data_IF_025206925400
#
_entry.id   IF_025206925400
#
_cell.length_a   1.000
_cell.length_b   1.000
_cell.length_c   1.000
_cell.angle_alpha   90.00
_cell.angle_beta   90.00
_cell.angle_gamma   90.00
#
_symmetry.space_group_name_H-M   'P 1'
#
loop_
_entity.id
_entity.type
_entity.pdbx_description
1 polymer ?
#
# COMPACT_ATOMS: atom_id res chain seq x y z
N UNK A 1 -47.45 79.41 12.44
CA UNK A 1 -48.68 78.80 12.84
C UNK A 1 -48.26 76.98 12.29
N UNK A 2 -47.55 76.36 12.98
CA UNK A 2 -46.95 74.67 12.68
C UNK A 2 -46.62 73.71 14.10
N UNK A 3 -47.18 73.11 14.29
CA UNK A 3 -46.99 72.43 15.84
C UNK A 3 -45.56 71.58 15.30
N UNK A 4 -44.42 71.42 16.30
CA UNK A 4 -43.88 70.55 16.02
C UNK A 4 -43.98 68.93 16.82
N UNK A 5 -43.64 68.17 16.32
CA UNK A 5 -43.80 66.72 16.56
C UNK A 5 -42.45 66.24 17.32
N UNK A 6 -42.29 65.91 18.16
CA UNK A 6 -41.47 64.97 18.95
C UNK A 6 -41.10 63.90 18.64
N UNK A 7 -40.06 62.88 18.07
CA UNK A 7 -39.79 62.07 18.04
C UNK A 7 -38.82 61.57 19.11
N UNK A 8 -39.26 60.54 19.52
CA UNK A 8 -38.15 59.64 21.18
C UNK A 8 -37.89 58.61 20.62
N UNK A 9 -36.08 58.56 20.44
CA UNK A 9 -36.14 57.43 19.80
C UNK A 9 -35.19 56.91 21.28
N UNK A 10 -35.87 55.51 20.87
CA UNK A 10 -35.93 54.22 21.76
C UNK A 10 -34.17 53.68 21.03
N UNK A 11 -33.23 53.53 22.02
CA UNK A 11 -32.14 52.60 21.99
C UNK A 11 -32.48 51.56 22.14
N UNK A 12 -32.48 50.45 20.92
CA UNK A 12 -32.49 48.73 21.29
C UNK A 12 -30.78 48.34 21.65
N UNK A 13 -30.27 47.92 22.80
CA UNK A 13 -29.12 47.36 23.18
C UNK A 13 -29.27 46.08 22.18
N UNK A 14 -28.80 45.88 20.78
CA UNK A 14 -28.21 44.59 20.02
C UNK A 14 -27.39 43.63 21.47
N UNK A 15 -27.74 42.72 21.95
CA UNK A 15 -27.46 42.09 22.89
C UNK A 15 -26.67 41.32 21.53
N UNK A 16 -25.10 41.01 21.22
CA UNK A 16 -24.71 39.88 20.61
C UNK A 16 -24.70 38.37 21.02
N UNK A 17 -25.15 37.74 20.99
CA UNK A 17 -24.77 36.75 21.43
C UNK A 17 -23.71 35.59 20.58
N UNK A 18 -22.76 35.82 20.83
CA UNK A 18 -21.44 34.58 20.83
C UNK A 18 -22.39 32.96 20.62
N UNK A 19 -22.54 33.03 19.56
CA UNK A 19 -22.55 31.19 18.99
C UNK A 19 -21.37 31.11 19.28
N UNK A 20 -21.30 30.33 20.18
CA UNK A 20 -19.84 29.05 20.01
C UNK A 20 -20.10 27.67 19.68
N UNK A 21 -20.19 27.59 18.55
CA UNK A 21 -19.84 26.55 17.59
C UNK A 21 -18.97 25.10 18.40
N UNK A 22 -19.82 23.90 18.89
CA UNK A 22 -19.05 23.32 19.58
C UNK A 22 -17.85 22.77 18.64
N UNK A 23 -17.02 21.96 19.00
CA UNK A 23 -15.82 21.28 17.87
C UNK A 23 -16.25 20.25 17.30
N UNK A 24 -16.38 19.80 16.08
CA UNK A 24 -16.85 19.25 15.25
C UNK A 24 -16.86 17.95 15.79
N UNK A 25 -17.79 17.31 15.86
CA UNK A 25 -17.81 15.89 16.43
C UNK A 25 -17.53 14.49 15.38
N UNK A 26 -16.46 14.39 15.19
CA UNK A 26 -15.89 13.61 14.16
C UNK A 26 -17.27 12.12 14.29
N UNK A 27 -17.93 12.27 13.46
CA UNK A 27 -19.45 11.40 13.42
C UNK A 27 -18.74 10.11 13.24
N UNK A 28 -19.41 9.43 14.73
CA UNK A 28 -18.99 7.89 14.77
C UNK A 28 -19.63 7.30 13.69
N UNK A 29 -19.10 6.59 12.22
CA UNK A 29 -19.57 5.99 11.60
C UNK A 29 -19.89 4.65 12.35
N UNK A 30 -20.87 4.22 12.57
CA UNK A 30 -21.39 2.80 13.23
C UNK A 30 -20.90 1.71 12.33
N UNK A 31 -20.37 0.96 12.78
CA UNK A 31 -20.05 -0.05 11.59
C UNK A 31 -20.91 -0.59 11.54
N UNK A 32 -21.27 -0.69 10.27
CA UNK A 32 -22.71 -1.36 9.37
C UNK A 32 -21.93 -2.77 9.21
N UNK A 33 -22.64 -3.62 9.71
CA UNK A 33 -22.60 -5.42 9.28
C UNK A 33 -22.32 -5.30 8.11
N UNK A 34 -21.86 -4.59 6.98
CA UNK A 34 -21.75 -4.52 5.10
C UNK A 34 -20.33 -3.87 5.31
N UNK A 35 -19.58 -3.76 5.75
CA UNK A 35 -18.45 -3.23 5.96
C UNK A 35 -17.10 -4.45 5.44
N UNK A 36 -16.12 -3.61 5.01
CA UNK A 36 -15.25 -4.27 4.21
C UNK A 36 -14.39 -5.32 5.80
N UNK A 37 -14.23 -4.35 6.69
CA UNK A 37 -13.98 -5.02 8.23
C UNK A 37 -15.10 -5.02 9.30
N UNK A 38 -15.44 -6.82 9.57
CA UNK A 38 -16.54 -6.86 9.77
C UNK A 38 -16.49 -6.57 11.64
N UNK A 39 -15.70 -6.62 11.99
CA UNK A 39 -15.44 -6.27 13.27
C UNK A 39 -14.24 -4.77 13.75
N UNK A 40 -14.06 -4.03 13.49
CA UNK A 40 -13.33 -2.87 13.51
C UNK A 40 -12.95 -2.88 15.42
N UNK A 41 -13.79 -2.86 16.04
CA UNK A 41 -12.69 -2.80 17.60
C UNK A 41 -12.48 -4.18 17.97
N UNK A 42 -12.63 -5.47 17.50
CA UNK A 42 -12.04 -6.61 17.53
C UNK A 42 -10.77 -6.67 17.28
N UNK A 43 -10.43 -6.17 15.81
CA UNK A 43 -8.94 -5.40 15.01
C UNK A 43 -8.15 -4.85 16.19
N UNK A 44 -8.55 -3.70 16.43
CA UNK A 44 -8.27 -2.43 17.01
C UNK A 44 -7.99 -3.43 18.87
N UNK A 45 -8.56 -3.78 19.27
CA UNK A 45 -8.42 -4.29 20.59
C UNK A 45 -7.70 -5.71 20.60
N UNK A 46 -7.04 -6.39 19.79
CA UNK A 46 -5.96 -6.90 19.97
C UNK A 46 -4.75 -7.08 20.74
N UNK A 47 -4.54 -7.81 21.26
CA UNK A 47 -3.62 -7.54 22.43
C UNK A 47 -2.40 -7.08 21.79
N UNK A 48 -1.56 -6.18 22.39
CA UNK A 48 -0.10 -5.90 21.73
C UNK A 48 0.70 -6.98 21.86
N UNK A 49 1.31 -6.82 20.60
CA UNK A 49 2.22 -7.73 19.53
C UNK A 49 3.21 -8.65 20.85
N UNK A 50 2.82 -9.64 21.63
CA UNK A 50 3.95 -10.38 21.98
C UNK A 50 4.95 -9.94 21.00
N UNK A 51 6.42 -9.95 21.41
CA UNK A 51 7.36 -10.44 20.56
C UNK A 51 7.08 -11.56 19.91
N UNK A 52 7.26 -11.35 18.27
CA UNK A 52 6.68 -12.42 17.39
C UNK A 52 7.39 -13.58 18.12
N UNK A 53 5.91 -14.25 18.50
CA UNK A 53 6.20 -16.05 18.80
C UNK A 53 6.91 -16.43 18.31
N UNK A 54 8.08 -16.96 17.83
CA UNK A 54 8.74 -17.86 17.59
C UNK A 54 8.14 -19.41 17.67
N UNK A 55 7.37 -19.85 18.52
CA UNK A 55 6.55 -20.95 18.30
C UNK A 55 5.87 -21.42 16.81
N UNK A 56 6.32 -22.63 16.69
CA UNK A 56 6.26 -23.09 15.51
C UNK A 56 4.70 -23.12 15.04
N UNK A 57 4.15 -23.09 14.45
CA UNK A 57 2.81 -23.30 13.92
C UNK A 57 2.17 -24.92 14.40
N UNK A 58 1.14 -25.29 14.90
CA UNK A 58 1.00 -27.00 14.78
C UNK A 58 1.26 -27.54 13.38
N UNK A 59 1.65 -28.73 13.62
CA UNK A 59 1.91 -29.76 12.40
C UNK A 59 0.95 -29.57 11.78
N UNK A 60 0.07 -29.95 11.68
CA UNK A 60 -1.13 -30.08 10.72
C UNK A 60 -1.32 -28.71 9.59
N UNK A 61 -0.92 -27.81 10.56
CA UNK A 61 -1.52 -26.79 9.73
C UNK A 61 -0.51 -26.25 8.69
N UNK A 62 0.84 -26.32 9.33
CA UNK A 62 2.32 -26.18 8.83
C UNK A 62 2.13 -26.70 7.28
N UNK A 63 1.74 -28.36 7.74
CA UNK A 63 1.50 -29.27 6.15
C UNK A 63 0.51 -28.84 5.55
N UNK A 64 -0.63 -28.47 5.38
CA UNK A 64 -1.77 -28.01 4.82
C UNK A 64 -0.86 -26.47 3.96
N UNK A 65 -0.26 -25.55 5.04
CA UNK A 65 0.12 -24.43 4.39
C UNK A 65 1.27 -24.86 3.52
N UNK A 66 2.17 -25.75 3.93
CA UNK A 66 3.43 -26.09 2.62
C UNK A 66 2.97 -26.59 1.45
N UNK A 67 2.00 -27.51 1.61
CA UNK A 67 1.44 -28.38 0.23
C UNK A 67 0.54 -26.93 -1.03
N UNK A 68 -0.53 -26.46 -0.40
CA UNK A 68 -0.79 -25.30 -0.72
C UNK A 68 0.42 -24.25 -1.07
N UNK A 69 1.03 -23.80 -0.61
CA UNK A 69 2.50 -23.01 -1.21
C UNK A 69 3.28 -23.63 -2.04
N UNK A 70 3.41 -25.09 -2.19
CA UNK A 70 4.01 -25.76 -3.13
C UNK A 70 3.19 -25.91 -4.45
N UNK A 71 1.98 -26.24 -4.41
CA UNK A 71 1.31 -26.43 -5.28
C UNK A 71 1.02 -24.83 -6.15
N UNK A 72 0.44 -23.84 -5.50
CA UNK A 72 1.21 -22.48 -6.21
C UNK A 72 2.00 -22.41 -6.84
N UNK A 73 3.32 -22.34 -5.83
CA UNK A 73 4.18 -22.04 -6.72
C UNK A 73 4.67 -22.45 -7.93
N UNK A 74 4.30 -23.71 -8.41
CA UNK A 74 4.57 -24.58 -9.65
C UNK A 74 3.59 -23.78 -10.83
N UNK A 75 2.58 -23.40 -10.38
CA UNK A 75 1.60 -22.42 -11.19
C UNK A 75 2.09 -21.01 -11.54
N UNK A 76 2.89 -20.54 -10.67
CA UNK A 76 3.62 -19.41 -10.75
C UNK A 76 4.50 -18.89 -11.40
N UNK A 77 4.63 -18.10 -12.40
CA UNK A 77 5.77 -17.63 -13.41
C UNK A 77 6.62 -17.31 -12.08
N UNK A 78 7.81 -17.13 -11.40
CA UNK A 78 8.75 -16.90 -10.45
C UNK A 78 9.78 -18.28 -10.16
N UNK A 79 10.99 -17.73 -10.44
CA UNK A 79 11.99 -18.81 -10.42
C UNK A 79 12.46 -18.95 -8.12
N UNK A 80 11.63 -17.84 -7.61
CA UNK A 80 11.49 -18.24 -6.47
C UNK A 80 10.31 -17.15 -6.07
N UNK A 81 9.78 -18.27 -4.53
CA UNK A 81 9.29 -17.35 -3.21
C UNK A 81 9.52 -17.67 -2.16
N UNK A 82 9.29 -16.40 -1.25
CA UNK A 82 9.16 -16.40 0.44
C UNK A 82 7.91 -16.75 0.72
N UNK A 83 7.61 -17.14 1.81
CA UNK A 83 6.05 -17.28 2.30
C UNK A 83 6.28 -17.03 3.99
N UNK A 84 5.23 -16.66 3.88
CA UNK A 84 5.18 -16.24 5.45
C UNK A 84 3.80 -15.95 6.48
N UNK A 85 3.81 -16.98 7.38
CA UNK A 85 2.57 -16.64 8.13
C UNK A 85 2.55 -16.45 9.63
N UNK A 86 1.85 -15.46 9.75
CA UNK A 86 1.91 -15.34 11.56
C UNK A 86 0.36 -15.62 12.07
N UNK A 87 0.42 -16.51 13.07
CA UNK A 87 -0.92 -16.18 13.89
C UNK A 87 -1.08 -16.02 15.59
N UNK A 88 -2.05 -15.70 16.28
CA UNK A 88 -1.73 -15.71 17.53
C UNK A 88 -1.09 -17.00 18.26
N UNK A 89 -1.20 -18.14 17.61
CA UNK A 89 -0.38 -19.25 18.04
C UNK A 89 1.18 -19.71 17.75
N UNK A 90 1.42 -18.83 16.81
CA UNK A 90 3.16 -18.78 16.24
C UNK A 90 3.39 -18.25 14.53
N UNK A 91 4.35 -18.36 14.58
CA UNK A 91 4.49 -18.41 12.98
C UNK A 91 5.25 -19.54 12.38
N UNK A 92 4.74 -19.62 10.83
CA UNK A 92 5.65 -20.20 9.93
C UNK A 92 6.52 -19.37 8.77
N UNK A 93 6.90 -19.79 8.22
CA UNK A 93 7.91 -19.46 6.47
C UNK A 93 8.80 -20.60 5.91
N UNK A 94 8.77 -20.02 4.67
CA UNK A 94 9.01 -21.10 4.25
C UNK A 94 9.80 -20.69 2.69
N UNK A 95 10.93 -21.09 1.96
CA UNK A 95 10.74 -20.61 0.83
C UNK A 95 11.42 -21.82 -0.14
N UNK A 96 10.99 -21.28 -1.33
CA UNK A 96 11.17 -22.18 -2.60
C UNK A 96 11.52 -21.29 -4.11
N UNK A 97 12.42 -22.52 -4.76
CA UNK A 97 12.71 -22.10 -5.68
C UNK A 97 14.11 -21.07 -5.68
N UNK A 98 14.58 -20.48 -6.40
CA UNK A 98 16.24 -20.18 -6.55
C UNK A 98 16.05 -18.59 -6.60
N UNK A 99 17.07 -17.87 -5.78
CA UNK A 99 17.01 -16.70 -5.55
C UNK A 99 18.08 -16.21 -6.89
N UNK A 100 18.72 -17.02 -7.44
CA UNK A 100 19.36 -16.54 -8.75
C UNK A 100 19.63 -17.91 -9.99
N UNK A 101 18.58 -17.91 -10.34
CA UNK A 101 18.19 -19.09 -11.13
C UNK A 101 20.09 -19.05 -12.38
N UNK A 102 20.88 -18.18 -12.20
CA UNK A 102 22.02 -18.36 -13.36
C UNK A 102 23.28 -18.81 -12.46
N UNK A 103 23.44 -18.80 -11.28
CA UNK A 103 24.43 -19.42 -9.98
C UNK A 103 23.49 -21.02 -9.64
N UNK A 104 22.32 -21.33 -9.76
CA UNK A 104 21.61 -21.61 -8.75
C UNK A 104 20.59 -21.42 -7.39
N UNK A 105 21.91 -20.36 -7.17
CA UNK A 105 21.70 -20.16 -5.64
C UNK A 105 19.82 -20.16 -4.86
N UNK A 106 19.54 -21.27 -3.96
CA UNK A 106 18.36 -21.24 -3.17
C UNK A 106 17.92 -19.90 -2.96
N UNK A 107 16.40 -19.58 -2.69
CA UNK A 107 15.88 -18.69 -1.90
C UNK A 107 16.04 -19.12 -0.71
N UNK A 108 15.91 -17.79 -0.02
CA UNK A 108 16.02 -18.08 1.60
C UNK A 108 15.07 -17.37 2.16
N UNK A 109 14.50 -17.50 3.19
CA UNK A 109 13.23 -16.84 4.06
C UNK A 109 13.96 -15.49 4.57
N UNK A 110 15.17 -15.43 4.83
CA UNK A 110 15.77 -13.74 5.11
C UNK A 110 16.63 -12.71 3.89
N UNK A 111 16.00 -13.29 2.85
CA UNK A 111 16.62 -12.55 1.73
C UNK A 111 15.40 -10.90 1.79
N UNK A 112 16.28 -10.05 1.58
CA UNK A 112 15.66 -8.74 1.02
C UNK A 112 15.07 -8.61 -0.57
N UNK A 113 13.80 -8.30 -0.51
CA UNK A 113 13.30 -7.98 -2.13
C UNK A 113 13.07 -6.60 -2.13
N UNK A 114 12.20 -6.10 -3.15
CA UNK A 114 11.56 -4.98 -3.55
C UNK A 114 10.32 -5.01 -3.51
N UNK A 115 9.64 -4.29 -2.49
CA UNK A 115 8.01 -4.24 -1.75
C UNK A 115 7.14 -3.79 -2.70
N UNK A 116 7.59 -2.65 -3.33
CA UNK A 116 6.70 -2.22 -4.71
C UNK A 116 5.29 -1.07 -3.80
N UNK A 117 4.57 -1.35 -4.46
CA UNK A 117 3.20 -0.28 -3.77
C UNK A 117 2.65 -0.57 -2.45
N UNK A 118 3.60 -1.77 -1.62
CA UNK A 118 3.36 -1.90 -0.10
C UNK A 118 3.70 -0.65 0.15
N UNK A 119 4.82 0.34 -0.09
CA UNK A 119 4.88 1.35 0.12
C UNK A 119 4.26 2.56 0.71
N UNK A 120 2.66 2.31 -0.22
CA UNK A 120 1.37 3.22 -0.11
C UNK A 120 1.63 3.19 0.99
N UNK A 121 1.04 2.04 1.89
CA UNK A 121 0.98 2.24 3.30
C UNK A 121 1.54 2.13 3.88
N UNK A 122 2.98 2.82 4.19
CA UNK A 122 4.10 3.13 4.71
C UNK A 122 3.54 4.64 4.78
N UNK A 123 3.41 5.13 3.61
CA UNK A 123 2.90 6.42 3.47
C UNK A 123 1.56 7.37 4.09
N UNK A 124 0.66 6.46 3.60
CA UNK A 124 -0.55 6.70 4.38
C UNK A 124 -0.91 6.51 6.12
N UNK A 125 0.36 5.70 6.54
CA UNK A 125 0.21 5.13 8.00
C UNK A 125 1.20 6.80 8.31
N UNK A 126 2.04 7.42 7.34
CA UNK A 126 2.42 8.58 8.36
C UNK A 126 1.83 9.76 7.87
N UNK A 127 1.02 10.16 7.21
CA UNK A 127 0.07 10.67 6.55
C UNK A 127 -1.30 10.93 7.71
N UNK A 128 -1.55 9.50 8.19
CA UNK A 128 -2.62 9.57 9.48
C UNK A 128 -2.05 10.28 10.42
N UNK A 129 -0.94 9.63 11.00
CA UNK A 129 -0.18 10.05 12.25
C UNK A 129 0.06 11.64 12.06
N UNK A 130 0.31 12.46 11.08
CA UNK A 130 0.60 14.26 10.67
C UNK A 130 -0.92 14.36 11.19
N UNK A 131 -1.95 13.94 10.58
CA UNK A 131 -3.78 14.35 10.99
C UNK A 131 -3.52 13.84 12.53
N UNK A 132 -3.19 12.83 13.22
CA UNK A 132 -3.39 12.68 14.70
C UNK A 132 -2.80 13.89 15.06
N UNK A 133 -1.56 14.10 15.02
CA UNK A 133 -0.71 15.45 15.82
C UNK A 133 -1.11 16.55 15.18
N UNK A 134 -2.53 16.81 14.50
CA UNK A 134 -2.95 17.91 14.27
C UNK A 134 -2.15 18.77 13.42
N UNK A 135 -1.24 18.74 12.61
CA UNK A 135 0.19 18.75 11.84
C UNK A 135 -0.76 19.39 10.05
N UNK A 136 -1.54 18.28 9.66
CA UNK A 136 -2.78 18.78 8.93
C UNK A 136 -3.79 17.96 8.79
N UNK A 137 -5.16 18.49 7.82
CA UNK A 137 -6.10 17.76 8.36
C UNK A 137 -6.54 16.65 6.66
N UNK A 138 -6.67 15.81 6.86
CA UNK A 138 -6.84 14.70 5.93
C UNK A 138 -7.76 15.19 4.72
N UNK A 139 -9.29 16.18 5.02
CA UNK A 139 -10.15 16.91 4.10
C UNK A 139 -9.47 18.60 3.90
N UNK A 140 -8.15 18.62 4.28
CA UNK A 140 -7.41 20.03 3.55
C UNK A 140 -6.94 19.55 1.95
N UNK A 141 -7.02 20.79 1.06
CA UNK A 141 -6.95 20.68 -0.12
C UNK A 141 -5.50 20.82 -0.60
N UNK A 142 -5.21 19.32 -1.73
CA UNK A 142 -3.57 19.59 -1.81
C UNK A 142 -2.79 20.62 -2.45
N UNK A 143 -3.85 21.69 -3.01
CA UNK A 143 -3.46 23.02 -3.23
C UNK A 143 -2.31 23.72 -2.23
N UNK A 144 -2.85 23.81 -1.36
CA UNK A 144 -2.07 24.68 0.36
C UNK A 144 -0.96 23.87 0.68
N UNK A 145 -0.63 22.69 -0.20
CA UNK A 145 0.78 22.08 -0.11
C UNK A 145 1.26 21.97 -1.51
N UNK A 146 0.87 21.11 -2.30
CA UNK A 146 1.47 21.67 -3.96
C UNK A 146 0.55 22.28 -4.91
N UNK A 147 1.11 23.30 -4.89
CA UNK A 147 0.55 24.65 -6.22
C UNK A 147 0.49 23.94 -7.49
N UNK A 148 -0.52 24.14 -8.60
CA UNK A 148 -0.81 24.02 -10.03
C UNK A 148 -0.99 22.73 -10.14
N UNK A 149 -1.55 21.06 -9.17
CA UNK A 149 -2.31 20.18 -9.26
C UNK A 149 -3.67 20.62 -10.03
N UNK A 150 -4.18 20.11 -11.11
CA UNK A 150 -5.18 20.19 -11.80
C UNK A 150 -5.98 19.85 -10.51
N UNK A 151 -7.36 20.51 -10.68
CA UNK A 151 -8.36 20.30 -9.67
C UNK A 151 -8.02 20.46 -8.32
N UNK A 152 -6.79 21.08 -7.80
CA UNK A 152 -6.23 20.78 -6.66
C UNK A 152 -6.66 21.65 -5.55
N UNK A 153 -7.28 22.39 -5.66
CA UNK A 153 -8.30 23.20 -4.91
C UNK A 153 -9.48 22.28 -4.34
N UNK A 154 -9.91 21.21 -4.85
CA UNK A 154 -11.01 20.60 -5.05
C UNK A 154 -10.68 19.54 -4.22
N UNK A 155 -9.62 19.08 -4.61
CA UNK A 155 -8.93 17.64 -4.04
C UNK A 155 -8.40 17.50 -2.82
N UNK A 156 -9.06 16.52 -1.72
CA UNK A 156 -8.27 16.62 -0.57
C UNK A 156 -7.40 15.36 -0.74
N UNK A 157 -6.43 15.26 0.69
CA UNK A 157 -5.41 14.25 1.02
C UNK A 157 -6.62 13.23 1.01
N UNK A 158 -7.47 13.25 1.47
CA UNK A 158 -8.06 11.68 1.39
C UNK A 158 -8.30 11.43 0.36
N UNK A 159 -9.15 12.12 -0.72
CA UNK A 159 -9.13 11.91 -2.18
C UNK A 159 -7.90 11.08 -2.89
N UNK A 160 -6.61 11.76 -2.29
CA UNK A 160 -5.42 10.98 -2.84
C UNK A 160 -4.77 9.96 -2.18
N UNK A 161 -5.33 9.75 -1.04
CA UNK A 161 -4.54 8.84 -0.26
C UNK A 161 -5.90 7.39 -0.55
N UNK A 162 -7.45 7.48 -1.07
CA UNK A 162 -8.31 6.61 -1.22
C UNK A 162 -8.44 5.93 -2.80
N UNK A 163 -7.54 7.37 -3.59
CA UNK A 163 -7.40 6.95 -5.33
C UNK A 163 -8.61 7.32 -5.27
N UNK A 164 -9.43 8.64 -5.15
CA UNK A 164 -10.83 8.98 -5.62
C UNK A 164 -10.54 10.21 -6.00
N UNK A 165 -9.10 11.08 -6.60
CA UNK A 165 -8.39 12.58 -7.01
C UNK A 165 -8.96 12.58 -8.07
N UNK A 166 -8.90 11.74 -9.10
CA UNK A 166 -9.40 12.00 -10.44
C UNK A 166 -7.61 12.24 -11.16
N UNK A 167 -6.48 12.46 -10.31
CA UNK A 167 -4.88 12.69 -11.20
C UNK A 167 -4.57 11.57 -11.90
N UNK A 168 -4.61 11.75 -12.90
CA UNK A 168 -4.25 11.03 -13.74
C UNK A 168 -2.39 10.10 -13.36
N UNK A 169 -2.35 8.87 -13.45
CA UNK A 169 -0.82 8.31 -13.11
C UNK A 169 -0.12 8.66 -13.88
N UNK A 170 1.10 8.70 -13.19
CA UNK A 170 2.67 8.69 -14.37
C UNK A 170 2.59 7.62 -15.33
N UNK A 171 2.39 6.16 -14.46
CA UNK A 171 3.03 5.36 -14.65
C UNK A 171 2.02 4.80 -16.03
N UNK A 172 1.09 5.53 -16.32
CA UNK A 172 0.22 5.00 -17.59
C UNK A 172 0.43 5.96 -18.98
N UNK A 173 1.50 6.94 -18.82
CA UNK A 173 1.99 7.89 -19.38
C UNK A 173 3.28 7.18 -20.53
N UNK A 174 3.09 6.83 -22.01
CA UNK A 174 3.48 5.97 -22.78
C UNK A 174 5.00 6.80 -22.94
N UNK A 175 4.93 8.16 -22.49
CA UNK A 175 6.40 8.98 -22.65
C UNK A 175 7.47 8.53 -21.35
N UNK A 176 6.85 8.43 -20.25
CA UNK A 176 7.19 7.90 -19.09
C UNK A 176 7.70 6.36 -19.50
N UNK A 177 6.99 5.66 -20.04
CA UNK A 177 7.17 3.99 -20.14
C UNK A 177 8.15 4.00 -20.64
N UNK A 178 8.31 4.55 -22.09
CA UNK A 178 9.10 4.27 -22.99
C UNK A 178 10.51 4.87 -22.64
N UNK A 179 10.88 5.95 -22.08
CA UNK A 179 11.90 6.30 -21.42
C UNK A 179 12.37 5.47 -20.55
N UNK A 180 11.74 5.02 -19.53
CA UNK A 180 11.80 4.09 -18.05
C UNK A 180 12.25 2.91 -18.98
N UNK A 181 11.40 2.50 -19.86
CA UNK A 181 12.18 0.70 -20.11
C UNK A 181 13.88 0.94 -20.98
N UNK A 182 13.95 2.25 -21.83
CA UNK A 182 14.63 2.15 -22.88
C UNK A 182 16.06 2.62 -21.91
N UNK A 183 15.80 3.06 -21.00
CA UNK A 183 17.09 3.18 -19.62
C UNK A 183 16.42 2.99 -18.03
N UNK A 184 16.59 1.76 -17.85
CA UNK A 184 15.83 1.31 -16.28
C UNK A 184 16.73 2.06 -15.39
N UNK A 185 18.02 2.48 -15.60
CA UNK A 185 19.07 2.78 -14.54
C UNK A 185 18.90 4.40 -14.44
N UNK A 186 17.69 4.96 -15.00
CA UNK A 186 17.42 6.83 -15.27
C UNK A 186 16.68 7.23 -13.28
N UNK A 187 17.53 8.11 -13.12
CA UNK A 187 16.73 8.70 -11.65
C UNK A 187 15.73 9.26 -12.08
N UNK A 188 15.08 9.42 -10.99
CA UNK A 188 13.76 10.45 -11.07
C UNK A 188 13.26 11.37 -10.02
N UNK A 189 13.14 12.32 -10.02
CA UNK A 189 13.03 12.94 -8.77
C UNK A 189 11.43 13.10 -8.79
N UNK A 190 10.97 13.11 -7.54
CA UNK A 190 9.65 13.69 -7.30
C UNK A 190 8.51 14.85 -7.90
N UNK A 191 9.76 15.77 -8.27
CA UNK A 191 8.90 16.73 -9.03
C UNK A 191 9.18 16.36 -10.93
N UNK A 192 9.92 15.83 -11.24
CA UNK A 192 9.51 14.81 -12.18
C UNK A 192 8.45 14.08 -12.68
N UNK A 193 8.61 13.21 -11.58
CA UNK A 193 6.92 12.33 -12.17
C UNK A 193 6.04 13.17 -11.71
N UNK A 194 6.32 14.16 -10.72
CA UNK A 194 4.42 15.00 -10.45
C UNK A 194 4.35 15.51 -11.81
N UNK A 195 5.44 15.96 -12.65
CA UNK A 195 5.38 16.75 -13.81
C UNK A 195 4.87 15.87 -15.07
N UNK A 196 5.14 14.74 -15.08
CA UNK A 196 4.46 13.98 -15.91
C UNK A 196 2.82 13.81 -15.60
N UNK A 197 2.57 13.40 -14.11
CA UNK A 197 1.16 13.25 -13.86
C UNK A 197 0.07 14.28 -14.27
N UNK A 198 1.18 15.27 -13.75
CA UNK A 198 -0.09 16.90 -13.89
C UNK A 198 -0.24 17.16 -15.40
N UNK A 199 0.70 16.89 -16.33
CA UNK A 199 0.63 17.10 -17.91
C UNK A 199 -0.46 16.50 -18.57
N UNK A 200 -1.08 15.15 -18.01
CA UNK A 200 -2.18 14.50 -18.26
C UNK A 200 -3.71 15.03 -18.00
N UNK A 201 -4.56 15.04 -18.57
CA UNK A 201 -5.42 15.81 -18.17
C UNK A 201 -6.34 15.00 -17.04
N UNK A 202 -7.21 15.82 -16.15
CA UNK A 202 -7.79 14.96 -15.31
C UNK A 202 -8.67 13.86 -15.60
N UNK A 203 -8.87 12.50 -15.02
CA UNK A 203 -9.33 11.70 -15.53
C UNK A 203 -11.39 11.69 -15.44
N UNK A 204 -11.48 11.80 -13.95
CA UNK A 204 -12.88 12.66 -13.54
C UNK A 204 -12.70 13.60 -12.46
N UNK A 205 -14.20 14.18 -12.58
CA UNK A 205 -14.07 14.82 -11.25
C UNK A 205 -13.89 14.39 -10.16
N UNK A 206 -13.20 15.00 -8.57
CA UNK A 206 -12.64 14.86 -7.68
C UNK A 206 -13.49 13.91 -6.74
N UNK A 207 -13.34 13.13 -6.40
CA UNK A 207 -14.59 11.91 -5.21
C UNK A 207 -15.70 11.35 -6.68
N UNK A 208 -15.67 10.97 -7.73
CA UNK A 208 -16.46 10.69 -8.52
C UNK A 208 -16.34 9.30 -8.37
N UNK A 209 -15.24 8.67 -8.41
CA UNK A 209 -14.79 7.20 -8.74
C UNK A 209 -13.14 6.80 -8.24
N UNK A 210 -13.13 5.88 -8.00
CA UNK A 210 -11.97 5.14 -7.85
C UNK A 210 -11.15 5.11 -9.20
N UNK A 211 -10.05 5.41 -9.13
CA UNK A 211 -8.77 4.78 -10.02
C UNK A 211 -7.53 5.46 -9.64
N UNK A 212 -6.80 3.75 -9.58
CA UNK A 212 -5.39 4.15 -9.26
C UNK A 212 -3.99 4.43 -9.51
N UNK A 213 -3.56 5.69 -8.99
CA UNK A 213 -2.77 6.47 -9.28
C UNK A 213 -1.51 6.53 -8.73
N UNK A 214 -0.73 6.18 -9.15
CA UNK A 214 0.83 6.27 -8.62
C UNK A 214 1.04 8.04 -7.82
N UNK A 215 0.48 8.89 -9.09
CA UNK A 215 0.61 10.25 -9.02
C UNK A 215 0.16 10.75 -7.27
N UNK A 216 -1.02 10.24 -6.98
CA UNK A 216 -1.30 10.70 -5.97
C UNK A 216 -0.79 10.43 -4.24
N UNK A 217 0.08 9.48 -4.84
CA UNK A 217 1.37 9.02 -3.36
C UNK A 217 2.27 9.75 -3.61
N UNK A 218 2.67 10.31 -4.54
CA UNK A 218 3.67 11.28 -4.66
C UNK A 218 3.56 12.33 -4.08
N UNK A 219 2.27 13.13 -4.56
CA UNK A 219 1.85 14.25 -3.94
C UNK A 219 1.93 14.19 -2.70
N UNK A 220 1.15 13.07 -1.89
CA UNK A 220 1.24 12.54 -0.16
C UNK A 220 2.41 12.42 -0.12
N UNK A 221 3.89 12.11 -0.45
CA UNK A 221 4.89 12.47 -0.28
C UNK A 221 5.48 13.55 -0.10
N UNK A 222 5.08 14.32 -1.03
CA UNK A 222 5.44 16.09 -0.91
C UNK A 222 5.20 16.84 0.28
N UNK A 223 3.85 15.89 0.56
CA UNK A 223 2.98 17.05 1.31
C UNK A 223 3.53 16.42 2.59
N UNK A 224 4.31 15.50 2.88
CA UNK A 224 4.53 14.93 4.13
C UNK A 224 5.97 15.93 4.58
N UNK A 225 7.08 15.69 3.10
CA UNK A 225 8.15 16.44 3.50
C UNK A 225 8.10 17.67 3.87
N UNK A 226 7.05 18.67 3.10
CA UNK A 226 6.85 19.83 3.43
C UNK A 226 6.07 20.01 4.98
N UNK A 227 5.39 19.26 5.48
CA UNK A 227 4.67 19.31 6.82
C UNK A 227 5.48 18.99 7.86
N UNK A 228 6.74 18.04 7.35
CA UNK A 228 7.56 18.04 8.32
C UNK A 228 8.86 18.36 8.29
N UNK A 229 8.73 19.26 6.93
CA UNK A 229 10.27 19.71 7.09
C UNK A 229 11.70 18.62 6.43
N UNK A 230 11.53 17.50 6.50
CA UNK A 230 12.26 16.60 6.80
C UNK A 230 12.24 15.41 4.95
N UNK A 231 13.30 15.12 4.57
CA UNK A 231 13.46 14.01 3.42
C UNK A 231 12.14 12.96 4.30
N UNK A 232 11.77 11.94 3.41
CA UNK A 232 10.54 11.22 3.70
C UNK A 232 11.19 9.90 4.46
N UNK A 233 12.59 9.46 3.94
CA UNK A 233 13.58 8.30 4.60
C UNK A 233 13.79 8.55 5.76
N UNK A 234 13.33 9.96 6.39
CA UNK A 234 13.70 10.51 8.18
C UNK A 234 12.88 10.32 8.52
N UNK A 235 11.70 10.96 7.52
CA UNK A 235 10.14 10.82 8.61
C UNK A 235 10.02 9.11 8.59
N UNK A 236 9.92 8.55 7.49
CA UNK A 236 10.31 6.76 7.59
C UNK A 236 10.64 5.77 8.86
N UNK A 237 11.74 6.29 8.94
CA UNK A 237 12.54 5.77 10.18
C UNK A 237 12.08 6.19 11.22
N UNK A 238 12.23 7.39 12.08
CA UNK A 238 11.26 7.71 13.06
C UNK A 238 10.25 7.45 12.98
N UNK A 239 9.19 7.39 12.62
CA UNK A 239 7.55 7.29 12.27
C UNK A 239 7.34 5.94 12.60
N UNK A 240 7.75 5.17 11.79
CA UNK A 240 7.43 3.63 11.34
C UNK A 240 8.70 2.32 11.42
N UNK A 241 9.54 2.94 11.03
CA UNK A 241 11.29 1.81 11.38
C UNK A 241 11.38 1.20 12.82
N UNK A 242 11.45 2.84 13.29
CA UNK A 242 12.27 2.47 14.64
C UNK A 242 10.81 2.09 16.28
N UNK A 243 9.94 2.70 15.85
CA UNK A 243 8.93 2.45 16.54
C UNK A 243 8.77 0.61 16.18
N UNK A 244 8.44 0.16 14.97
CA UNK A 244 8.25 -1.68 15.55
C UNK A 244 9.73 -2.16 15.01
N UNK A 245 10.72 -1.44 15.03
CA UNK A 245 12.22 -2.49 15.36
C UNK A 245 12.28 -2.85 13.56
N UNK A 246 11.89 -2.11 12.56
CA UNK A 246 11.87 -2.75 11.50
C UNK A 246 13.50 -2.31 11.15
N UNK A 247 14.51 -3.49 10.79
CA UNK A 247 15.64 -3.45 10.74
C UNK A 247 16.22 -4.14 9.09
N UNK A 248 15.57 -4.29 8.86
CA UNK A 248 15.70 -4.65 7.41
C UNK A 248 14.55 -3.95 6.38
N UNK A 249 14.28 -3.33 6.92
CA UNK A 249 13.35 -2.03 6.31
C UNK A 249 14.03 -1.40 5.60
N UNK A 250 14.37 -0.54 4.20
CA UNK A 250 15.12 0.10 3.82
C UNK A 250 14.60 1.10 2.65
N UNK A 251 14.62 2.59 3.07
CA UNK A 251 14.58 3.32 1.91
C UNK A 251 15.53 3.45 0.71
N UNK A 252 15.90 2.96 -0.26
CA UNK A 252 17.31 3.16 -1.27
C UNK A 252 17.35 4.34 -1.92
N UNK A 253 16.42 5.30 -1.94
CA UNK A 253 16.60 6.52 -2.65
C UNK A 253 17.05 6.52 -4.15
N UNK A 254 18.20 7.07 -4.80
CA UNK A 254 18.92 6.99 -6.03
C UNK A 254 19.90 5.35 -5.49
N UNK A 255 19.89 4.77 -5.19
CA UNK A 255 20.55 3.54 -4.73
C UNK A 255 19.76 2.31 -5.75
N UNK A 256 20.65 1.96 -6.73
CA UNK A 256 19.85 0.69 -7.29
C UNK A 256 20.29 -0.67 -6.06
N UNK A 257 21.22 -0.62 -5.26
CA UNK A 257 21.66 -2.05 -5.15
C UNK A 257 20.54 -2.50 -3.98
N UNK A 258 20.67 -4.05 -3.69
CA UNK A 258 19.61 -3.96 -2.40
C UNK A 258 20.73 -5.05 -1.21
N UNK A 259 20.02 -4.59 -0.13
CA UNK A 259 21.56 -5.09 0.87
C UNK A 259 21.05 -6.37 0.84
N UNK A 260 22.52 -7.14 0.96
CA UNK A 260 22.31 -8.33 0.93
C UNK A 260 22.00 -9.05 2.48
N UNK A 261 21.59 -10.58 2.60
CA UNK A 261 21.36 -11.05 1.11
C UNK A 261 20.33 -10.69 0.48
N UNK A 262 19.89 -11.04 -0.83
CA UNK A 262 18.75 -10.81 -1.63
C UNK A 262 18.52 -12.10 -2.31
N UNK A 263 17.16 -11.37 -3.12
CA UNK A 263 16.99 -12.36 -4.32
C UNK A 263 17.52 -11.42 -5.65
N UNK A 264 17.36 -11.93 -6.70
CA UNK A 264 17.71 -11.84 -8.19
C UNK A 264 15.86 -11.36 -8.54
N UNK A 265 16.06 -10.24 -9.33
CA UNK A 265 14.30 -10.18 -9.59
C UNK A 265 14.38 -10.12 -11.48
N UNK A 266 13.52 -10.78 -11.82
CA UNK A 266 13.16 -11.29 -13.45
C UNK A 266 11.93 -10.62 -13.99
N UNK A 267 11.75 -9.98 -14.78
CA UNK A 267 10.79 -9.30 -15.61
C UNK A 267 10.81 -9.28 -17.33
N UNK A 268 9.80 -9.38 -17.63
CA UNK A 268 9.21 -9.53 -19.08
C UNK A 268 8.67 -8.68 -19.27
N UNK A 269 9.04 -7.39 -18.61
CA UNK A 269 8.65 -5.99 -18.85
C UNK A 269 9.69 -4.89 -19.79
N UNK A 270 9.93 -4.36 -20.44
CA UNK A 270 10.74 -3.18 -21.13
C UNK A 270 11.44 -3.67 -22.97
N UNK A 271 12.20 -3.12 -22.91
CA UNK A 271 12.85 -4.06 -24.80
C UNK A 271 13.91 -4.61 -24.79
N UNK A 272 14.29 -4.90 -23.50
CA UNK A 272 15.41 -6.50 -23.36
C UNK A 272 15.11 -7.61 -23.49
N UNK A 273 13.69 -7.68 -22.41
CA UNK A 273 13.31 -8.90 -22.30
C UNK A 273 12.44 -9.73 -23.82
N UNK A 274 12.78 -10.86 -23.35
CA UNK A 274 11.94 -11.81 -24.08
C UNK A 274 11.27 -12.84 -23.30
N UNK A 275 10.36 -13.62 -23.93
CA UNK A 275 9.36 -14.46 -23.91
C UNK A 275 10.16 -15.84 -22.58
N UNK A 276 11.01 -16.35 -23.17
CA UNK A 276 11.99 -17.30 -23.19
C UNK A 276 13.39 -17.07 -22.11
N UNK A 277 13.74 -15.42 -22.05
CA UNK A 277 14.68 -15.13 -21.84
C UNK A 277 14.18 -13.48 -21.20
N UNK A 278 13.53 -13.84 -19.82
CA UNK A 278 13.45 -12.67 -18.53
C UNK A 278 14.61 -11.91 -18.45
N UNK A 279 14.54 -10.19 -18.49
CA UNK A 279 15.30 -9.29 -17.71
C UNK A 279 15.60 -9.69 -16.37
N UNK A 280 16.87 -9.63 -16.04
CA UNK A 280 17.40 -9.49 -14.53
C UNK A 280 16.86 -7.97 -14.49
N UNK A 281 16.40 -7.31 -13.23
CA UNK A 281 16.02 -5.96 -13.55
C UNK A 281 16.31 -5.53 -11.87
N UNK A 282 17.15 -6.58 -10.74
CA UNK A 282 17.52 -6.29 -9.78
C UNK A 282 17.96 -5.09 -9.44
N UNK A 283 18.92 -4.03 -10.37
CA UNK A 283 20.01 -3.52 -10.26
C UNK A 283 18.68 -2.01 -10.96
N UNK A 284 17.80 -2.34 -11.53
CA UNK A 284 17.28 -0.93 -11.70
C UNK A 284 16.59 0.11 -10.81
N UNK A 285 16.62 1.05 -11.21
CA UNK A 285 16.28 2.24 -10.57
C UNK A 285 15.01 2.59 -9.90
N UNK A 286 14.79 2.20 -8.54
CA UNK A 286 13.97 2.13 -7.72
C UNK A 286 12.80 3.57 -7.92
N UNK A 287 13.50 4.74 -8.03
CA UNK A 287 13.74 5.72 -7.75
C UNK A 287 12.30 6.27 -8.57
N UNK A 288 11.93 6.07 -9.47
CA UNK A 288 10.51 5.95 -10.30
C UNK A 288 9.07 5.59 -9.60
N UNK A 289 9.34 4.81 -8.56
CA UNK A 289 8.52 4.53 -7.43
C UNK A 289 8.41 5.54 -6.38
N UNK A 290 9.62 5.79 -6.13
CA UNK A 290 9.30 6.59 -4.92
C UNK A 290 9.02 6.80 -3.66
N UNK A 291 7.61 7.21 -3.17
CA UNK A 291 6.98 6.72 -2.26
C UNK A 291 5.52 5.79 -2.62
N UNK A 292 5.46 6.39 -4.06
CA UNK A 292 4.37 4.66 -4.35
C UNK A 292 5.18 3.92 -4.44
N UNK A 293 6.27 2.97 -4.63
CA UNK A 293 6.90 2.14 -4.74
C UNK A 293 8.43 1.73 -4.16
N UNK A 294 9.24 2.36 -3.73
CA UNK A 294 10.51 2.17 -3.74
C UNK A 294 11.30 1.39 -3.04
N UNK A 295 10.52 0.67 -1.60
CA UNK A 295 10.83 0.04 -0.52
C UNK A 295 11.67 -1.00 -0.73
N UNK A 296 12.49 -1.83 -0.08
CA UNK A 296 13.02 -3.03 0.12
C UNK A 296 12.54 -3.52 1.64
N UNK A 297 12.30 -4.60 1.69
CA UNK A 297 12.10 -5.07 2.98
C UNK A 297 12.65 -7.07 2.98
N UNK A 298 12.60 -7.36 3.96
CA UNK A 298 12.22 -8.78 4.39
C UNK A 298 11.33 -9.41 5.00
N UNK A 299 11.22 -10.68 4.97
CA UNK A 299 9.80 -11.42 5.50
C UNK A 299 9.48 -11.05 7.20
N UNK A 300 10.61 -10.88 7.86
CA UNK A 300 9.95 -10.77 9.04
C UNK A 300 9.62 -9.51 9.60
N UNK A 301 10.68 -8.84 8.93
CA UNK A 301 9.87 -6.98 8.87
C UNK A 301 8.77 -6.77 8.58
N UNK A 302 8.68 -7.76 7.25
CA UNK A 302 6.99 -7.48 6.48
C UNK A 302 5.71 -8.55 7.21
N UNK A 303 5.90 -9.50 8.20
CA UNK A 303 4.85 -9.79 9.34
C UNK A 303 5.00 -8.91 10.65
N UNK A 304 5.92 -8.02 10.88
CA UNK A 304 5.72 -7.65 12.03
C UNK A 304 4.83 -6.08 11.51
N UNK A 305 5.36 -5.48 10.07
CA UNK A 305 5.05 -4.30 9.76
C UNK A 305 2.89 -4.95 9.37
N UNK A 306 2.65 -5.89 8.73
CA UNK A 306 1.36 -6.36 8.37
C UNK A 306 0.42 -6.31 9.50
N UNK A 307 0.68 -7.08 10.73
CA UNK A 307 0.10 -6.91 11.83
C UNK A 307 0.04 -5.67 12.26
N UNK A 308 1.03 -4.77 12.33
CA UNK A 308 1.14 -3.33 12.76
C UNK A 308 -0.36 -2.68 11.72
N UNK A 309 0.12 -2.48 10.83
CA UNK A 309 -0.86 -2.04 9.58
C UNK A 309 -2.42 -2.40 9.67
N UNK A 310 -3.05 -3.51 10.48
CA UNK A 310 -4.37 -3.94 10.38
C UNK A 310 -4.55 -3.75 11.61
N UNK A 311 -3.89 -3.40 12.86
CA UNK A 311 -4.42 -3.37 14.15
C UNK A 311 -3.84 -1.95 14.46
N UNK A 312 -3.23 -1.06 14.22
CA UNK A 312 -2.53 0.35 14.15
C UNK A 312 -1.92 0.08 15.53
N UNK A 313 -1.64 -0.66 16.14
CA UNK A 313 -0.30 -1.10 17.23
C UNK A 313 0.96 -0.86 17.21
N UNK A 314 1.67 0.61 17.89
CA UNK A 314 2.96 1.05 17.67
C UNK A 314 3.34 1.62 16.54
N UNK A 315 1.31 2.21 15.53
CA UNK A 315 1.46 2.85 15.06
C UNK A 315 0.41 4.51 14.60
N UNK A 316 -0.59 3.96 15.01
CA UNK A 316 -1.78 5.26 14.96
C UNK A 316 -2.60 4.66 16.92
N UNK A 317 -3.33 5.38 16.72
CA UNK A 317 -3.79 5.56 18.08
C UNK A 317 -5.42 4.60 17.97
N UNK A 318 -6.25 3.99 18.35
CA UNK A 318 -7.62 3.50 18.41
C UNK A 318 -8.53 4.06 17.12
N UNK A 319 -8.61 5.09 18.07
CA UNK A 319 -9.72 6.60 17.00
C UNK A 319 -8.79 6.78 15.78
N UNK A 320 -7.96 6.78 15.23
CA UNK A 320 -7.42 6.97 13.69
C UNK A 320 -7.41 5.55 13.48
N UNK A 321 -7.10 4.83 13.89
CA UNK A 321 -7.08 2.66 13.12
C UNK A 321 -8.55 3.13 12.55
N UNK A 322 -9.44 3.05 13.60
CA UNK A 322 -10.90 3.03 12.90
C UNK A 322 -11.05 4.33 12.33
N UNK A 323 -10.75 5.06 12.07
CA UNK A 323 -11.13 6.12 10.50
C UNK A 323 -10.42 5.06 9.50
N UNK A 324 -9.50 4.64 9.53
CA UNK A 324 -8.85 3.86 8.16
C UNK A 324 -9.79 2.45 8.23
N UNK A 325 -9.61 1.98 8.92
CA UNK A 325 -10.75 0.73 9.01
C UNK A 325 -11.98 0.88 8.32
N UNK A 326 -12.36 1.63 8.65
CA UNK A 326 -14.11 1.70 7.96
C UNK A 326 -13.62 3.26 7.04
N UNK A 327 -12.61 3.38 6.25
CA UNK A 327 -12.71 3.80 5.24
C UNK A 327 -13.16 3.31 4.08
N UNK A 328 -13.38 1.91 3.84
CA UNK A 328 -13.54 1.37 2.74
C UNK A 328 -14.84 1.24 2.25
N UNK A 329 -15.36 1.17 0.96
CA UNK A 329 -16.37 1.77 0.37
C UNK A 329 -17.17 0.78 0.70
N UNK A 330 -17.26 -0.73 0.83
CA UNK A 330 -17.93 -1.33 0.97
C UNK A 330 -17.34 -2.68 1.32
N UNK A 331 -17.72 -4.26 1.18
CA UNK A 331 -17.00 -5.58 1.42
C UNK A 331 -15.50 -5.58 0.40
N UNK A 332 -15.51 -4.94 -0.66
CA UNK A 332 -14.16 -5.02 -1.25
C UNK A 332 -14.13 -3.52 -1.46
N UNK A 333 -12.45 -3.22 -1.55
CA UNK A 333 -12.23 -1.42 -2.01
C UNK A 333 -11.24 -1.14 -1.60
N UNK A 334 -10.54 0.21 -1.59
CA UNK A 334 -9.24 0.78 -1.49
C UNK A 334 -10.05 1.96 -0.32
N UNK A 335 -9.55 2.57 1.05
CA UNK A 335 -9.91 3.27 1.54
C UNK A 335 -8.50 4.13 1.73
N UNK A 336 -8.05 4.59 2.73
CA UNK A 336 -6.56 5.37 3.12
C UNK A 336 -5.43 4.90 2.80
N UNK A 337 -4.94 4.81 1.54
CA UNK A 337 -3.27 3.99 1.35
C UNK A 337 -3.37 2.56 1.69
N UNK A 338 -4.56 1.94 1.50
CA UNK A 338 -5.01 0.33 1.82
C UNK A 338 -5.72 0.04 1.39
N UNK A 339 -5.75 -1.26 0.63
CA UNK A 339 -6.67 -2.09 -0.50
C UNK A 339 -7.19 -3.16 1.07
N UNK A 340 -8.66 -3.63 1.00
CA UNK A 340 -9.47 -4.65 1.86
C UNK A 340 -10.31 -5.09 0.83
N UNK A 341 -10.72 -6.87 1.21
CA UNK A 341 -11.17 -7.76 0.58
C UNK A 341 -11.79 -8.42 1.58
N UNK A 342 -13.08 -8.41 2.18
CA UNK A 342 -13.45 -9.20 3.27
C UNK A 342 -13.34 -9.28 4.33
N UNK A 343 -12.43 -8.34 5.08
CA UNK A 343 -11.80 -8.38 6.28
C UNK A 343 -10.16 -8.76 5.86
N UNK A 344 -10.17 -8.50 4.55
CA UNK A 344 -8.45 -9.42 4.34
C UNK A 344 -8.09 -7.39 4.41
N UNK A 345 -7.18 -6.70 4.56
CA UNK A 345 -6.25 -5.54 4.91
C UNK A 345 -5.02 -5.56 4.44
N UNK A 346 -4.72 -4.95 3.64
CA UNK A 346 -3.60 -4.78 2.93
C UNK A 346 -3.10 -4.14 1.78
N UNK A 347 -1.61 -4.87 1.18
CA UNK A 347 -1.60 -4.22 -0.40
C UNK A 347 -0.80 -5.21 -1.22
N UNK A 348 -0.97 -5.27 -2.18
CA UNK A 348 0.16 -6.06 -3.27
C UNK A 348 0.92 -4.97 -3.45
N UNK A 349 2.47 -5.50 -3.80
CA UNK A 349 3.31 -4.95 -4.72
C UNK A 349 3.63 -5.24 -6.01
N UNK A 350 3.90 -4.54 -6.80
CA UNK A 350 4.97 -4.72 -7.70
C UNK A 350 5.76 -3.65 -8.66
N UNK A 351 7.31 -4.25 -8.99
CA UNK A 351 7.55 -3.79 -9.54
C UNK A 351 8.41 -4.48 -10.64
N UNK A 352 9.28 -4.30 -11.78
CA UNK A 352 10.01 -4.93 -12.71
C UNK A 352 10.93 -5.97 -11.85
N UNK A 353 10.53 -7.13 -11.53
CA UNK A 353 11.26 -8.46 -11.37
C UNK A 353 10.85 -8.76 -9.77
N UNK A 354 9.78 -8.10 -9.41
CA UNK A 354 9.58 -8.05 -7.62
C UNK A 354 7.92 -8.38 -8.05
N UNK A 355 7.38 -9.04 -7.38
CA UNK A 355 5.88 -8.92 -7.03
C UNK A 355 5.48 -9.54 -5.06
N UNK A 356 4.64 -8.84 -4.18
CA UNK A 356 4.42 -8.99 -2.89
C UNK A 356 3.26 -8.84 -2.68
N UNK A 357 2.92 -9.87 -1.83
CA UNK A 357 1.65 -9.61 -1.39
C UNK A 357 1.37 -9.71 0.42
N UNK A 358 0.51 -8.52 0.71
CA UNK A 358 0.55 -8.52 2.04
C UNK A 358 -0.66 -7.93 2.66
N UNK A 359 -1.17 -8.98 3.49
CA UNK A 359 -2.29 -8.77 4.34
C UNK A 359 -1.84 -9.29 5.61
N UNK A 360 -3.40 -8.94 6.29
CA UNK A 360 -3.69 -8.99 7.32
C UNK A 360 -5.39 -9.34 7.89
N UNK A 361 -5.26 -10.59 8.41
CA UNK A 361 -6.85 -10.90 8.65
C UNK A 361 -7.52 -10.66 9.40
N UNK A 362 -8.15 -9.29 9.48
CA UNK A 362 -8.96 -9.24 10.93
C UNK A 362 -9.85 -9.93 11.76
N UNK A 363 -10.02 -11.06 11.02
CA UNK A 363 -11.18 -11.80 11.95
C UNK A 363 -10.24 -12.81 12.46
N UNK A 364 -8.83 -13.16 12.59
CA UNK A 364 -8.56 -14.19 13.12
C UNK A 364 -7.05 -14.00 13.40
N UNK A 365 -6.42 -12.68 13.37
CA UNK A 365 -5.33 -11.54 14.07
C UNK A 365 -4.37 -12.63 13.18
N UNK A 366 -4.58 -13.04 12.04
CA UNK A 366 -3.55 -13.45 10.56
C UNK A 366 -3.14 -12.95 10.14
N UNK A 367 -1.67 -12.17 9.70
CA UNK A 367 -0.58 -11.61 8.42
C UNK A 367 -0.43 -12.69 7.55
N UNK A 368 -0.24 -12.81 6.41
CA UNK A 368 0.05 -13.69 5.33
C UNK A 368 0.96 -12.84 4.57
N UNK A 369 2.37 -13.13 3.99
CA UNK A 369 3.23 -12.87 3.24
C UNK A 369 3.85 -13.43 2.10
N UNK A 370 3.55 -12.92 0.86
CA UNK A 370 4.05 -13.88 -0.06
C UNK A 370 5.58 -12.54 -0.72
N UNK A 371 6.57 -12.94 -1.30
CA UNK A 371 7.26 -11.77 -1.97
C UNK A 371 7.99 -13.18 -2.95
N UNK A 372 7.49 -12.40 -4.04
CA UNK A 372 8.70 -13.55 -5.19
C UNK A 372 9.21 -12.52 -5.74
N UNK A 373 10.54 -13.19 -6.59
CA UNK A 373 11.46 -12.92 -7.53
C UNK A 373 10.93 -12.27 -8.98
N UNK A 374 10.00 -12.83 -9.39
CA UNK A 374 9.46 -12.05 -10.62
C UNK A 374 7.68 -11.07 -10.54
N UNK A 375 7.95 -10.44 -11.65
CA UNK A 375 6.54 -10.15 -11.37
C UNK A 375 5.96 -10.32 -12.74
N UNK A 376 6.20 -11.25 -13.80
CA UNK A 376 5.47 -12.26 -14.11
C UNK A 376 3.98 -13.08 -14.55
N UNK A 377 3.10 -12.76 -15.03
CA UNK A 377 1.98 -13.02 -14.42
C UNK A 377 1.51 -14.39 -15.02
N UNK A 378 0.91 -15.27 -14.52
CA UNK A 378 0.57 -16.90 -15.02
C UNK A 378 -1.45 -16.85 -14.87
N UNK A 379 -1.59 -17.87 -15.78
CA UNK A 379 -2.91 -18.62 -16.28
C UNK A 379 -3.08 -17.38 -17.74
N UNK A 380 -4.33 -17.71 -17.39
CA UNK A 380 -5.52 -16.74 -18.65
C UNK A 380 -5.08 -15.27 -19.19
N UNK A 381 -3.56 -15.12 -18.99
CA UNK A 381 -3.31 -13.73 -18.97
C UNK A 381 -3.44 -13.34 -20.74
N UNK A 382 -4.09 -11.96 -20.78
CA UNK A 382 -4.07 -11.35 -22.09
C UNK A 382 -2.85 -10.86 -22.66
N UNK A 383 -2.26 -10.45 -21.71
CA UNK A 383 -0.97 -9.30 -21.74
C UNK A 383 0.61 -9.88 -22.07
N UNK A 384 0.66 -11.07 -20.86
CA UNK A 384 1.93 -11.28 -20.77
C UNK A 384 2.26 -13.01 -21.07
N UNK A 385 3.31 -13.18 -21.71
CA UNK A 385 3.55 -14.60 -21.70
C UNK A 385 4.00 -14.91 -20.80
N UNK A 386 3.38 -16.43 -19.84
CA UNK A 386 3.93 -16.76 -18.95
C UNK A 386 5.55 -17.73 -19.14
N UNK A 387 6.79 -17.92 -18.08
CA UNK A 387 7.47 -18.17 -17.97
C UNK A 387 7.31 -19.88 -18.01
N UNK A 388 6.24 -20.43 -17.52
CA UNK A 388 5.67 -22.01 -17.14
C UNK A 388 5.05 -22.42 -18.37
N UNK A 389 4.72 -23.84 -18.28
CA UNK A 389 3.57 -24.50 -18.92
C UNK A 389 2.18 -23.73 -18.50
N UNK A 390 1.82 -22.76 -19.48
CA UNK A 390 1.10 -21.61 -19.32
C UNK A 390 -0.45 -22.53 -18.25
N UNK A 391 -1.03 -22.42 -17.11
CA UNK A 391 -1.91 -23.06 -16.82
C UNK A 391 -3.64 -22.65 -17.13
N UNK A 392 -3.89 -22.83 -18.74
CA UNK A 392 -4.56 -22.01 -19.02
C UNK A 392 -6.35 -22.21 -18.06
N UNK A 393 -6.28 -23.01 -17.40
CA UNK A 393 -7.65 -23.23 -17.18
C UNK A 393 -7.30 -22.40 -15.69
N UNK A 394 -6.65 -21.69 -15.57
CA UNK A 394 -6.39 -20.61 -14.26
C UNK A 394 -6.86 -19.15 -14.06
N UNK A 395 -7.07 -18.42 -13.37
CA UNK A 395 -7.57 -16.98 -13.79
C UNK A 395 -5.97 -16.20 -13.89
N UNK A 396 -5.88 -15.51 -14.78
CA UNK A 396 -4.69 -14.38 -14.67
C UNK A 396 -4.30 -13.78 -13.43
N UNK A 397 -2.74 -14.25 -12.97
CA UNK A 397 -2.58 -13.59 -11.20
C UNK A 397 -1.35 -13.22 -11.31
N UNK A 398 -1.15 -12.79 -10.89
CA UNK A 398 0.85 -12.18 -10.55
C UNK A 398 1.01 -13.28 -9.76
N UNK A 399 2.74 -13.59 -9.47
CA UNK A 399 3.25 -14.82 -8.43
C UNK A 399 2.61 -14.41 -7.14
N UNK A 400 2.99 -13.97 -6.84
CA UNK A 400 2.58 -13.25 -5.21
C UNK A 400 1.25 -13.84 -4.65
N UNK A 401 0.52 -12.79 -5.71
CA UNK A 401 -1.13 -13.40 -5.36
C UNK A 401 -1.99 -14.22 -5.70
N UNK A 402 -1.64 -15.13 -6.37
CA UNK A 402 -1.52 -16.83 -7.07
C UNK A 402 -1.02 -17.39 -5.64
N UNK A 403 0.13 -17.27 -4.78
CA UNK A 403 0.34 -18.10 -3.94
C UNK A 403 -0.46 -17.82 -2.43
N UNK A 404 -0.84 -16.54 -2.94
CA UNK A 404 -1.69 -15.62 -1.34
C UNK A 404 -2.77 -16.15 -1.38
N UNK A 405 -3.45 -16.43 -2.59
CA UNK A 405 -4.83 -16.87 -2.30
C UNK A 405 -4.79 -18.14 -2.24
N UNK A 406 -3.92 -19.12 -2.38
CA UNK A 406 -4.06 -20.53 -2.34
C UNK A 406 -3.82 -20.58 -0.28
N UNK A 407 -2.97 -19.56 0.20
CA UNK A 407 -2.68 -19.69 1.50
C UNK A 407 -3.63 -19.22 2.74
N UNK A 408 -4.61 -18.38 1.85
CA UNK A 408 -5.95 -17.92 2.23
C UNK A 408 -6.85 -19.11 2.48
N UNK A 409 -7.03 -19.97 1.51
CA UNK A 409 -7.67 -21.11 1.69
C UNK A 409 -6.89 -22.13 2.42
N UNK A 410 -6.14 -22.59 2.22
CA UNK A 410 -5.71 -23.50 3.49
C UNK A 410 -5.95 -23.28 5.12
N UNK A 411 -5.65 -21.29 5.42
CA UNK A 411 -6.00 -20.94 6.67
C UNK A 411 -7.57 -20.84 6.87
N UNK A 412 -8.79 -21.61 5.66
CA UNK A 412 -10.14 -21.09 6.12
C UNK A 412 -10.59 -20.00 5.55
N UNK A 413 -10.00 -18.87 5.43
CA UNK A 413 -10.56 -17.29 4.84
C UNK A 413 -9.91 -17.52 3.73
N UNK A 414 -10.78 -18.14 2.51
CA UNK A 414 -10.50 -17.38 1.00
C UNK A 414 -10.37 -15.65 1.03
N UNK A 415 -9.36 -15.27 0.27
CA UNK A 415 -9.36 -14.29 -0.43
C UNK A 415 -9.72 -14.26 -1.88
N UNK A 416 -10.86 -13.69 -1.99
CA UNK A 416 -10.97 -13.54 -3.55
C UNK A 416 -10.80 -12.07 -4.66
N UNK A 417 -9.51 -12.19 -4.71
CA UNK A 417 -9.08 -10.99 -5.78
C UNK A 417 -10.09 -10.34 -6.50
N UNK A 418 -10.79 -9.00 -6.61
CA UNK A 418 -11.57 -8.67 -7.97
C UNK A 418 -10.89 -9.24 -9.22
N UNK A 419 -11.54 -9.08 -9.90
CA UNK A 419 -11.28 -9.46 -11.47
C UNK A 419 -10.27 -7.88 -12.05
N UNK A 420 -9.31 -8.17 -12.32
CA UNK A 420 -8.03 -7.44 -12.88
C UNK A 420 -9.22 -6.61 -13.99
N UNK A 421 -9.29 -5.30 -14.27
CA UNK A 421 -10.27 -4.65 -15.08
C UNK A 421 -8.94 -4.38 -16.15
#
# INVERSE_FOLDING_TARGET
MGRACLATRLSACLIATIIIAPPSAFAQAASSADGCVPDVKKAIGTQPTPAMKTAALPADLVARLDAAAQASFKEASTPGAIVGVRTPRGTWTAAYGKADPASGAPMQVGMHTRVGSLTKTFIGTMLMQLAEAGKLSLDDTINQYVPGVPNGNRISLRQLADMTSGVASYTRSTAFTDLYFAKPETVFTPAQLLSVGISESPIFVPGERFDYSNTNTVLLGMVIEKVTGQPIAEVLKKRVFEPLALKNTFWPGEATDIPSPFAQGFTLQGDFAKPDAPSNATNWNPSWGWTAGELISNMGDLLTYGRALGTGQGLLSPTMQSARLTSFPGKAGYGIALGCIDGWVGHTGELPGYNTAMFYDTTSDTTVIVQTNSDIASGNCPESPTLTDDPRDTVCSSPATRIFVALSKALGHPFDPLPQR
#
